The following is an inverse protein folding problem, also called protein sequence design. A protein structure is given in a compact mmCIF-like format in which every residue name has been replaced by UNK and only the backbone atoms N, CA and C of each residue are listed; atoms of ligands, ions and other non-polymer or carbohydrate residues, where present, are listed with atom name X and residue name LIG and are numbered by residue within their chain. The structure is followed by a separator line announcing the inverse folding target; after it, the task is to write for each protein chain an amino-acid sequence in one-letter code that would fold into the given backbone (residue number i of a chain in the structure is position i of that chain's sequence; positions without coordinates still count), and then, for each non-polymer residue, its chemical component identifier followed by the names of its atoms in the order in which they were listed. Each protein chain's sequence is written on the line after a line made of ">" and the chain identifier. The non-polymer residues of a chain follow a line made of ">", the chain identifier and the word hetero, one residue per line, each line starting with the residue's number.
data_IF_663583968004
#
_entry.id   IF_663583968004
#
_cell.length_a   1.000
_cell.length_b   1.000
_cell.length_c   1.000
_cell.angle_alpha   90.00
_cell.angle_beta   90.00
_cell.angle_gamma   90.00
#
_symmetry.space_group_name_H-M   'P 1'
#
loop_
_entity.id
_entity.type
_entity.pdbx_description
1 polymer ?
#
# COMPACT_ATOMS: atom_id res chain seq x y z
N UNK A 1 14.83 37.25 1.93
CA UNK A 1 15.08 35.72 1.50
C UNK A 1 16.37 35.54 1.62
N UNK A 2 16.68 34.43 2.45
CA UNK A 2 18.02 33.88 1.93
C UNK A 2 18.15 32.59 0.92
N UNK A 3 18.34 32.83 -0.32
CA UNK A 3 18.98 32.01 -1.03
C UNK A 3 20.35 31.04 -0.74
N UNK A 4 19.58 29.44 -0.39
CA UNK A 4 20.60 28.82 -0.61
C UNK A 4 21.16 28.73 -1.81
N UNK A 5 22.97 28.46 -2.04
CA UNK A 5 23.37 28.62 -3.67
C UNK A 5 22.85 26.80 -3.81
N UNK A 6 22.15 26.83 -4.86
CA UNK A 6 22.09 25.20 -5.11
C UNK A 6 23.44 24.88 -5.25
N UNK A 7 23.77 23.67 -5.35
CA UNK A 7 25.01 22.56 -5.54
C UNK A 7 24.88 22.64 -7.16
N UNK A 8 26.57 22.49 -7.74
CA UNK A 8 26.67 23.03 -9.68
C UNK A 8 26.11 21.40 -9.68
N UNK A 9 25.44 20.81 -9.22
CA UNK A 9 24.35 19.29 -9.81
C UNK A 9 23.32 19.66 -10.12
N UNK A 10 22.70 20.75 -9.63
CA UNK A 10 21.74 21.75 -9.89
C UNK A 10 21.53 22.14 -10.35
N UNK A 11 22.21 22.97 -10.91
CA UNK A 11 22.36 24.03 -11.96
C UNK A 11 21.49 23.68 -12.80
N UNK A 12 20.43 24.75 -13.39
CA UNK A 12 19.12 24.72 -14.33
C UNK A 12 18.14 24.70 -13.52
N UNK A 13 17.84 24.46 -12.07
CA UNK A 13 16.55 24.69 -11.25
C UNK A 13 16.52 26.62 -10.78
N UNK A 14 18.00 26.85 -10.61
CA UNK A 14 18.41 28.49 -10.02
C UNK A 14 17.41 29.21 -10.27
N UNK A 15 17.51 29.11 -11.28
CA UNK A 15 15.92 30.32 -12.32
C UNK A 15 14.29 30.03 -12.31
N UNK A 16 14.44 28.71 -11.91
CA UNK A 16 13.04 28.09 -11.94
C UNK A 16 12.48 28.07 -10.45
N UNK A 17 13.23 27.83 -9.65
CA UNK A 17 12.59 27.86 -7.98
C UNK A 17 12.66 29.09 -7.24
N UNK A 18 11.81 28.95 -6.21
CA UNK A 18 11.53 30.68 -5.81
C UNK A 18 11.99 30.46 -4.03
N UNK A 19 12.08 28.86 -4.10
CA UNK A 19 12.42 28.99 -2.08
C UNK A 19 13.36 28.01 -2.49
N UNK A 20 14.10 27.31 -1.83
CA UNK A 20 14.90 26.31 -1.55
C UNK A 20 15.63 26.32 -0.20
N UNK A 21 15.39 25.09 0.35
CA UNK A 21 16.05 24.47 2.38
C UNK A 21 16.70 23.07 1.63
N UNK A 22 17.66 22.86 2.09
CA UNK A 22 18.60 22.08 2.04
C UNK A 22 18.18 21.25 3.88
N UNK A 23 17.71 20.05 3.52
CA UNK A 23 17.30 19.17 4.28
C UNK A 23 18.48 18.45 4.88
N UNK A 24 19.15 17.50 3.80
CA UNK A 24 20.51 17.14 4.35
C UNK A 24 21.33 17.57 3.11
N UNK A 25 22.68 16.82 3.55
CA UNK A 25 23.31 17.02 2.17
C UNK A 25 23.02 16.23 0.59
N UNK A 26 22.13 15.82 0.60
CA UNK A 26 21.61 15.04 -0.74
C UNK A 26 20.24 15.14 -0.82
N UNK A 27 19.46 15.90 -0.18
CA UNK A 27 18.10 16.31 -0.07
C UNK A 27 17.62 17.77 -0.27
N UNK A 28 17.31 18.59 -0.68
CA UNK A 28 16.70 19.72 -1.09
C UNK A 28 15.11 19.79 -1.26
N UNK A 29 14.50 20.27 -0.60
CA UNK A 29 13.26 21.06 -1.31
C UNK A 29 13.11 22.15 -1.35
N UNK A 30 12.06 22.08 -2.58
CA UNK A 30 12.37 23.95 -3.21
C UNK A 30 10.35 24.34 -3.66
N UNK A 31 10.44 25.72 -4.32
CA UNK A 31 8.82 25.54 -4.86
C UNK A 31 9.18 24.90 -5.82
N UNK A 32 7.90 24.40 -6.58
CA UNK A 32 8.27 23.25 -7.82
C UNK A 32 7.81 24.84 -8.83
N UNK A 33 8.56 23.72 -9.98
CA UNK A 33 8.89 25.08 -10.97
C UNK A 33 7.28 25.37 -12.17
N UNK A 34 6.70 24.01 -11.57
CA UNK A 34 5.27 23.65 -12.70
C UNK A 34 4.20 23.97 -12.14
N UNK A 35 4.28 24.24 -10.49
CA UNK A 35 2.93 24.31 -9.91
C UNK A 35 2.94 25.43 -9.12
N UNK A 36 4.03 26.13 -8.93
CA UNK A 36 4.72 27.45 -8.65
C UNK A 36 4.40 27.63 -6.90
N UNK A 37 3.98 28.50 -6.32
CA UNK A 37 4.08 28.84 -4.82
C UNK A 37 2.46 28.39 -4.10
N UNK A 38 1.68 28.23 -4.85
CA UNK A 38 0.38 28.48 -4.40
C UNK A 38 -0.22 27.69 -3.16
N UNK A 39 -0.78 27.94 -2.13
CA UNK A 39 -1.12 27.03 -0.96
C UNK A 39 -1.73 26.27 -1.14
N UNK A 40 -1.33 25.08 -0.14
CA UNK A 40 -2.54 23.74 -0.40
C UNK A 40 -2.89 23.77 1.06
N UNK A 41 -4.09 23.79 1.40
CA UNK A 41 -4.61 23.80 2.64
C UNK A 41 -4.07 22.50 4.09
N UNK A 42 -2.73 21.55 3.50
CA UNK A 42 -2.38 20.87 4.25
C UNK A 42 -0.71 21.03 4.32
N UNK A 43 0.07 21.54 4.05
CA UNK A 43 1.50 21.92 3.73
C UNK A 43 1.40 22.95 4.76
N UNK A 44 2.89 22.18 5.72
CA UNK A 44 3.70 23.31 6.58
C UNK A 44 4.29 24.53 6.52
N UNK A 45 4.60 24.05 4.61
CA UNK A 45 4.73 25.48 3.90
C UNK A 45 4.69 25.41 2.34
N UNK A 46 4.58 26.33 1.74
CA UNK A 46 3.52 25.74 0.23
C UNK A 46 5.16 26.01 -0.62
N UNK A 47 6.20 26.25 -0.15
CA UNK A 47 7.22 26.20 -0.93
C UNK A 47 8.16 24.42 -0.99
N UNK A 48 7.87 23.66 -0.20
CA UNK A 48 8.91 22.37 0.04
C UNK A 48 7.99 21.61 -0.83
N UNK A 49 7.00 21.35 -1.66
CA UNK A 49 6.69 20.38 -2.53
C UNK A 49 7.41 19.66 -3.50
N UNK A 50 8.30 20.11 -4.07
CA UNK A 50 9.72 20.08 -5.14
C UNK A 50 10.88 19.46 -4.34
N UNK A 51 11.01 18.14 -3.79
CA UNK A 51 11.80 17.63 -3.43
C UNK A 51 12.92 17.14 -4.74
N UNK A 52 14.00 17.35 -4.16
CA UNK A 52 15.67 17.06 -5.23
C UNK A 52 16.48 16.46 -4.74
N UNK A 53 17.02 15.38 -4.90
CA UNK A 53 18.29 14.53 -4.28
C UNK A 53 19.47 14.99 -5.61
N UNK A 54 20.39 14.92 -4.70
CA UNK A 54 21.64 15.50 -5.58
C UNK A 54 21.94 14.05 -6.47
N UNK A 55 22.23 12.90 -5.65
CA UNK A 55 22.27 11.24 -5.81
C UNK A 55 21.11 11.17 -5.45
N UNK A 56 20.63 10.55 -6.58
CA UNK A 56 19.06 9.74 -6.77
C UNK A 56 19.43 8.28 -6.47
N UNK A 57 19.03 7.36 -5.58
CA UNK A 57 18.83 6.15 -5.24
C UNK A 57 18.65 5.08 -6.77
N UNK A 58 18.18 5.92 -7.16
CA UNK A 58 17.97 4.71 -9.12
C UNK A 58 19.13 4.75 -9.66
N UNK A 59 19.98 6.27 -9.93
CA UNK A 59 21.13 6.07 -10.75
C UNK A 59 22.24 6.66 -10.43
N UNK A 60 22.37 7.15 -9.18
CA UNK A 60 23.26 8.51 -9.01
C UNK A 60 23.24 9.79 -9.38
N UNK A 61 22.23 9.82 -9.82
CA UNK A 61 21.99 11.04 -10.48
C UNK A 61 21.34 12.40 -9.70
N UNK A 62 21.51 13.45 -10.29
CA UNK A 62 20.50 14.48 -9.24
C UNK A 62 18.74 14.30 -10.21
N UNK A 63 17.56 14.22 -9.42
CA UNK A 63 16.55 13.51 -9.77
C UNK A 63 15.20 14.67 -8.66
N UNK A 64 14.68 14.94 -9.20
CA UNK A 64 13.38 15.78 -8.54
C UNK A 64 12.03 15.34 -8.45
N UNK A 65 11.20 14.85 -7.78
CA UNK A 65 9.80 15.05 -8.35
C UNK A 65 8.85 16.13 -7.56
N UNK A 66 7.67 16.83 -7.77
CA UNK A 66 6.85 17.14 -7.34
C UNK A 66 6.11 16.25 -6.51
N UNK A 67 5.75 16.82 -4.81
CA UNK A 67 4.58 15.88 -4.50
C UNK A 67 3.10 16.14 -4.57
N UNK A 68 2.96 17.55 -5.10
CA UNK A 68 1.68 17.95 -5.74
C UNK A 68 1.46 17.47 -7.06
N UNK A 69 2.47 18.38 -7.91
CA UNK A 69 2.02 17.90 -9.23
C UNK A 69 2.53 16.81 -10.27
N UNK A 70 3.38 15.56 -9.62
CA UNK A 70 4.05 14.71 -10.03
C UNK A 70 5.00 15.08 -11.03
N UNK A 71 4.82 16.68 -11.27
CA UNK A 71 6.15 16.63 -11.97
C UNK A 71 7.60 16.50 -11.75
N UNK A 72 8.49 16.00 -13.21
CA UNK A 72 10.38 15.13 -12.44
C UNK A 72 10.90 16.62 -13.50
N UNK A 73 11.83 16.06 -12.76
CA UNK A 73 13.05 17.34 -13.08
C UNK A 73 14.17 15.84 -13.05
N UNK A 74 15.10 15.84 -13.96
CA UNK A 74 16.62 15.08 -14.05
C UNK A 74 17.52 16.40 -14.59
N UNK A 75 19.05 15.93 -13.98
CA UNK A 75 19.79 17.16 -14.41
C UNK A 75 20.28 16.79 -16.33
N UNK A 76 19.88 15.41 -16.91
CA UNK A 76 20.66 15.15 -17.81
C UNK A 76 19.07 16.07 -18.52
N UNK A 77 19.64 16.73 -18.87
CA UNK A 77 18.55 17.82 -20.12
C UNK A 77 18.07 17.36 -21.49
N UNK A 78 17.22 16.33 -21.17
CA UNK A 78 16.47 15.25 -22.66
C UNK A 78 15.57 14.26 -21.98
N UNK A 79 14.59 14.35 -22.54
CA UNK A 79 13.51 13.40 -22.97
C UNK A 79 14.93 12.48 -23.12
N UNK A 80 15.94 11.98 -22.63
CA UNK A 80 16.85 10.87 -22.73
C UNK A 80 15.97 9.59 -23.24
N UNK A 81 15.37 9.07 -24.49
CA UNK A 81 15.20 8.00 -24.59
C UNK A 81 15.83 6.84 -24.41
N UNK A 82 15.53 6.66 -22.82
CA UNK A 82 16.65 5.28 -22.60
C UNK A 82 16.76 4.17 -23.46
N UNK A 83 18.38 3.94 -23.74
CA UNK A 83 18.55 2.54 -24.87
C UNK A 83 17.91 1.41 -24.26
N UNK A 84 17.93 0.37 -25.05
CA UNK A 84 17.09 -0.85 -24.60
C UNK A 84 18.29 -1.24 -23.25
N UNK A 85 19.54 -1.19 -23.61
CA UNK A 85 20.31 -1.57 -22.85
C UNK A 85 20.53 -0.81 -21.30
N UNK A 86 20.10 0.78 -21.22
CA UNK A 86 19.96 1.42 -19.96
C UNK A 86 18.74 1.12 -19.69
N UNK A 87 17.66 0.67 -19.97
CA UNK A 87 16.57 0.44 -19.89
C UNK A 87 16.30 -0.96 -18.86
N UNK A 88 17.28 -2.15 -19.31
CA UNK A 88 17.63 -3.28 -18.96
C UNK A 88 18.61 -3.33 -17.94
N UNK A 89 19.38 -2.57 -17.69
CA UNK A 89 20.22 -2.24 -16.36
C UNK A 89 19.73 -1.76 -15.43
N UNK A 90 18.41 -0.92 -16.02
CA UNK A 90 17.63 -0.34 -14.59
C UNK A 90 16.37 -1.36 -14.14
N UNK A 91 16.18 -2.03 -14.92
CA UNK A 91 15.42 -3.33 -14.61
C UNK A 91 15.90 -3.75 -13.59
N UNK A 92 16.97 -4.70 -14.37
CA UNK A 92 17.97 -5.87 -13.15
C UNK A 92 18.40 -4.84 -11.94
N UNK A 93 19.18 -3.39 -12.04
CA UNK A 93 19.32 -3.18 -10.37
C UNK A 93 17.97 -2.94 -9.88
N UNK A 94 16.72 -2.86 -10.46
CA UNK A 94 15.71 -2.86 -9.38
C UNK A 94 14.96 -4.11 -8.80
N UNK A 95 15.29 -5.42 -10.00
CA UNK A 95 15.23 -6.76 -9.26
C UNK A 95 15.63 -6.79 -8.27
N UNK A 96 17.26 -6.72 -8.46
CA UNK A 96 18.20 -7.04 -7.40
C UNK A 96 18.02 -6.15 -5.87
N UNK A 97 18.04 -5.35 -5.90
CA UNK A 97 17.47 -3.69 -5.15
C UNK A 97 15.93 -5.07 -4.18
N UNK A 98 15.08 -4.93 -4.74
CA UNK A 98 14.25 -5.94 -4.47
C UNK A 98 14.37 -7.13 -3.86
N UNK A 99 14.99 -7.96 -4.68
CA UNK A 99 15.66 -9.92 -4.09
C UNK A 99 16.00 -8.84 -2.52
N UNK A 100 17.12 -8.00 -2.00
CA UNK A 100 17.58 -7.95 -0.92
C UNK A 100 16.92 -7.05 -0.56
N UNK A 101 16.05 -6.69 -0.37
CA UNK A 101 14.22 -6.14 0.65
C UNK A 101 13.45 -7.53 0.81
N UNK A 102 13.49 -8.38 0.17
CA UNK A 102 12.91 -9.46 0.49
C UNK A 102 13.75 -10.67 1.44
N UNK A 103 15.24 -10.36 1.39
CA UNK A 103 16.21 -11.32 1.68
C UNK A 103 15.59 -11.13 3.55
N UNK A 104 16.01 -9.28 3.55
CA UNK A 104 15.72 -8.85 4.71
C UNK A 104 14.51 -8.78 5.79
N UNK A 105 13.75 -8.77 4.54
CA UNK A 105 12.07 -8.97 5.68
C UNK A 105 11.83 -10.48 5.99
N UNK A 106 12.35 -11.23 5.00
CA UNK A 106 12.51 -12.51 5.67
C UNK A 106 13.59 -13.16 6.49
N UNK A 107 14.30 -12.15 6.81
CA UNK A 107 15.35 -12.18 7.72
C UNK A 107 15.01 -11.78 8.92
N UNK A 108 13.79 -11.00 8.79
CA UNK A 108 13.19 -9.82 9.83
C UNK A 108 11.83 -10.90 10.72
N UNK A 109 11.55 -11.25 9.78
CA UNK A 109 10.33 -11.95 9.57
C UNK A 109 10.82 -13.70 10.95
N UNK A 110 11.66 -14.25 10.53
CA UNK A 110 12.35 -15.34 10.86
C UNK A 110 13.20 -15.14 12.42
N UNK A 111 13.72 -13.55 12.31
CA UNK A 111 14.71 -13.16 13.43
C UNK A 111 13.53 -12.86 15.01
N UNK A 112 12.98 -11.32 14.20
CA UNK A 112 11.97 -10.79 15.43
C UNK A 112 10.66 -11.59 15.12
N UNK A 113 9.72 -11.35 14.30
CA UNK A 113 8.75 -12.04 14.47
C UNK A 113 8.37 -13.42 15.01
N UNK A 114 8.98 -14.23 14.36
CA UNK A 114 8.77 -15.98 14.69
C UNK A 114 9.45 -16.42 16.17
N UNK A 115 10.48 -15.75 16.56
CA UNK A 115 11.05 -15.59 18.01
C UNK A 115 10.68 -15.07 19.10
N UNK A 116 9.54 -13.91 18.71
CA UNK A 116 8.42 -13.34 19.56
C UNK A 116 7.34 -14.54 20.12
N UNK A 117 6.87 -14.61 19.17
CA UNK A 117 5.75 -15.69 18.93
C UNK A 117 4.34 -14.92 19.65
N UNK A 118 4.20 -13.94 19.51
CA UNK A 118 3.47 -12.81 20.36
C UNK A 118 2.08 -12.75 19.66
N UNK A 119 1.82 -13.37 18.33
CA UNK A 119 0.71 -13.68 17.65
C UNK A 119 -0.12 -15.00 17.82
N UNK A 120 0.54 -16.02 18.46
CA UNK A 120 0.44 -17.10 19.25
C UNK A 120 -0.13 -16.95 20.15
N UNK A 121 0.63 -15.80 20.98
CA UNK A 121 -0.22 -15.55 22.45
C UNK A 121 -1.72 -14.98 22.17
N UNK A 122 -1.65 -13.96 21.18
CA UNK A 122 -2.67 -13.10 20.94
C UNK A 122 -4.03 -13.72 20.31
N UNK A 123 -4.01 -14.80 19.47
CA UNK A 123 -4.49 -15.73 19.14
C UNK A 123 -5.22 -16.68 20.23
N UNK A 124 -4.73 -17.19 20.86
CA UNK A 124 -4.86 -17.72 22.37
C UNK A 124 -5.67 -17.25 23.09
N UNK A 125 -5.28 -15.81 23.46
CA UNK A 125 -6.49 -15.03 24.12
C UNK A 125 -8.23 -14.63 23.43
N UNK A 126 -7.63 -14.56 22.33
CA UNK A 126 -9.35 -14.73 21.65
C UNK A 126 -10.01 -15.59 21.93
N UNK A 127 -9.46 -17.14 22.37
CA UNK A 127 -10.40 -17.98 22.85
C UNK A 127 -11.13 -18.01 23.83
N UNK A 128 -10.52 -16.81 24.71
CA UNK A 128 -11.18 -16.70 26.18
C UNK A 128 -11.73 -15.18 26.05
N UNK A 129 -11.85 -14.30 24.95
CA UNK A 129 -12.05 -13.47 24.93
C UNK A 129 -13.47 -12.94 24.45
N UNK A 130 -14.30 -12.44 25.57
CA UNK A 130 -15.87 -12.91 24.76
C UNK A 130 -15.97 -11.39 23.89
N UNK A 131 -15.43 -10.16 23.94
CA UNK A 131 -15.48 -8.69 23.75
C UNK A 131 -14.97 -9.32 22.07
N UNK A 132 -13.53 -9.60 21.77
CA UNK A 132 -12.96 -10.32 20.63
C UNK A 132 -13.98 -11.07 19.72
N UNK A 133 -14.33 -12.31 20.37
CA UNK A 133 -15.28 -12.85 19.77
C UNK A 133 -16.34 -12.17 18.99
N UNK A 134 -17.33 -11.23 20.18
CA UNK A 134 -18.43 -10.59 19.51
C UNK A 134 -18.10 -9.98 18.53
N UNK A 135 -16.82 -9.02 18.35
CA UNK A 135 -16.34 -8.28 17.68
C UNK A 135 -16.38 -8.46 16.32
N UNK A 136 -15.47 -9.99 16.22
CA UNK A 136 -15.58 -10.63 15.09
C UNK A 136 -16.73 -11.30 14.44
N UNK A 137 -17.82 -11.58 15.59
CA UNK A 137 -19.01 -12.47 14.55
C UNK A 137 -19.76 -10.84 13.92
N UNK A 138 -19.85 -9.96 15.06
CA UNK A 138 -20.52 -8.90 14.23
C UNK A 138 -20.27 -8.78 12.86
N UNK A 139 -18.66 -8.91 12.83
CA UNK A 139 -18.70 -8.89 11.29
C UNK A 139 -18.36 -10.11 9.90
N UNK A 140 -19.37 -10.74 10.28
CA UNK A 140 -19.48 -11.64 9.86
C UNK A 140 -18.69 -12.97 9.69
N UNK A 141 -17.47 -12.78 10.93
CA UNK A 141 -16.57 -14.01 11.06
C UNK A 141 -17.19 -15.07 11.50
N UNK A 142 -16.96 -16.52 10.85
CA UNK A 142 -17.44 -17.72 12.15
C UNK A 142 -16.36 -18.01 13.15
N UNK A 143 -16.45 -18.86 13.99
CA UNK A 143 -15.51 -19.30 15.34
C UNK A 143 -14.28 -20.25 14.74
N UNK A 144 -14.54 -21.07 13.59
CA UNK A 144 -13.49 -21.91 13.24
C UNK A 144 -13.34 -21.28 12.24
N UNK A 145 -12.52 -20.19 11.68
CA UNK A 145 -11.62 -19.12 10.59
C UNK A 145 -11.04 -18.21 11.47
N UNK A 146 -11.75 -17.90 12.44
CA UNK A 146 -10.23 -16.91 13.00
C UNK A 146 -8.97 -17.32 13.86
N UNK A 147 -8.93 -18.44 13.93
CA UNK A 147 -7.98 -18.85 14.64
C UNK A 147 -7.20 -20.00 13.58
N UNK A 148 -7.73 -20.81 13.04
CA UNK A 148 -7.18 -21.43 12.12
C UNK A 148 -7.02 -21.52 10.30
N UNK A 149 -7.48 -20.56 10.07
CA UNK A 149 -7.39 -20.07 8.97
C UNK A 149 -6.58 -18.20 8.90
N UNK A 150 -7.33 -17.80 9.51
CA UNK A 150 -6.60 -15.95 9.83
C UNK A 150 -5.83 -15.78 11.01
N UNK A 151 -5.92 -16.63 11.52
CA UNK A 151 -4.67 -16.50 12.74
C UNK A 151 -5.14 -15.25 13.48
N UNK A 152 -6.31 -14.57 13.75
CA UNK A 152 -7.02 -13.25 14.38
C UNK A 152 -7.01 -13.93 16.35
N UNK A 153 -6.52 -12.60 16.72
CA UNK A 153 -5.88 -12.88 18.01
C UNK A 153 -6.87 -11.68 18.89
N UNK A 154 -6.30 -10.95 19.71
CA UNK A 154 -6.46 -9.76 20.80
C UNK A 154 -5.52 -9.73 21.56
N UNK A 155 -5.61 -8.12 22.06
CA UNK A 155 -4.95 -7.55 22.64
C UNK A 155 -5.94 -6.59 23.71
N UNK A 156 -6.47 -7.12 24.50
CA UNK A 156 -7.45 -5.91 25.05
C UNK A 156 -7.08 -4.46 25.93
N UNK A 157 -5.78 -4.80 26.31
CA UNK A 157 -4.71 -3.49 27.06
C UNK A 157 -3.99 -3.15 25.79
N UNK A 158 -4.28 -2.52 25.10
CA UNK A 158 -3.41 -1.89 23.42
C UNK A 158 -3.04 -0.07 23.84
N UNK A 159 -1.89 -0.62 24.51
CA UNK A 159 -1.61 0.99 24.28
C UNK A 159 -1.24 1.87 23.10
N UNK A 160 -2.16 2.42 22.76
CA UNK A 160 -2.00 3.00 21.56
C UNK A 160 -1.56 4.64 21.97
N UNK A 161 -0.54 5.09 21.19
CA UNK A 161 -0.19 6.05 20.90
C UNK A 161 -0.88 6.95 19.60
N UNK A 162 -1.75 7.88 20.14
CA UNK A 162 -2.85 7.90 19.14
C UNK A 162 -2.69 9.34 18.24
N UNK A 163 -3.32 9.83 17.73
CA UNK A 163 -3.13 10.96 16.75
C UNK A 163 -3.15 11.91 17.81
N UNK A 164 -3.64 12.17 18.82
CA UNK A 164 -4.30 13.13 19.52
C UNK A 164 -3.94 13.11 20.80
N UNK A 165 -3.93 11.88 21.59
CA UNK A 165 -3.77 11.82 22.85
C UNK A 165 -3.32 10.02 22.83
N UNK A 166 -1.96 9.59 24.12
CA UNK A 166 -2.28 8.09 24.39
C UNK A 166 -3.18 7.62 25.59
N UNK A 167 -3.75 6.29 24.99
CA UNK A 167 -5.16 6.23 25.47
C UNK A 167 -4.72 4.23 25.77
N UNK A 168 -5.79 3.58 26.71
CA UNK A 168 -5.50 2.26 26.15
C UNK A 168 -7.04 1.73 25.36
N UNK A 169 -6.90 0.70 24.12
CA UNK A 169 -8.32 -0.24 23.78
C UNK A 169 -7.94 -1.21 23.23
N UNK A 170 -8.86 -2.02 22.98
CA UNK A 170 -9.08 -3.53 22.41
C UNK A 170 -8.63 -3.47 21.19
N UNK A 171 -7.66 -4.52 20.88
CA UNK A 171 -7.28 -4.17 19.20
C UNK A 171 -6.92 -5.63 18.68
N UNK A 172 -7.99 -6.25 17.75
CA UNK A 172 -7.90 -7.63 17.03
C UNK A 172 -6.46 -7.33 16.24
N UNK A 173 -5.90 -8.63 16.79
CA UNK A 173 -4.77 -9.00 16.31
C UNK A 173 -4.93 -9.60 14.52
N UNK A 174 -3.90 -9.24 13.82
CA UNK A 174 -3.57 -9.78 12.28
C UNK A 174 -2.61 -10.20 11.75
N UNK A 175 -2.16 -11.05 11.82
CA UNK A 175 -0.84 -11.49 11.56
C UNK A 175 -0.56 -11.33 9.87
N UNK A 176 0.09 -10.70 9.48
CA UNK A 176 0.44 -10.45 8.61
C UNK A 176 1.37 -11.41 7.52
N UNK A 177 0.81 -12.74 6.99
CA UNK A 177 1.67 -13.41 6.02
C UNK A 177 1.70 -13.45 4.65
N UNK A 178 3.10 -12.94 4.50
CA UNK A 178 3.53 -12.63 2.89
C UNK A 178 3.62 -13.69 1.64
N UNK A 179 3.75 -13.61 1.01
CA UNK A 179 4.38 -14.52 -0.16
C UNK A 179 5.71 -15.51 0.31
N UNK A 180 6.08 -15.31 1.04
CA UNK A 180 6.62 -16.63 1.71
C UNK A 180 6.15 -17.57 2.16
N UNK A 181 4.93 -17.51 2.68
CA UNK A 181 4.04 -18.13 3.87
C UNK A 181 4.48 -17.60 5.36
N UNK A 182 5.57 -16.68 5.51
CA UNK A 182 5.70 -16.48 7.03
C UNK A 182 5.04 -15.62 7.96
N UNK A 183 4.97 -14.73 8.94
CA UNK A 183 4.45 -13.98 9.46
C UNK A 183 5.82 -12.74 9.64
N UNK A 184 5.21 -12.07 8.59
CA UNK A 184 6.15 -10.59 7.97
C UNK A 184 5.72 -9.33 9.35
N UNK A 185 4.83 -9.17 9.90
CA UNK A 185 4.01 -8.20 10.50
C UNK A 185 2.74 -8.85 11.59
N UNK A 186 2.61 -8.09 12.43
CA UNK A 186 0.88 -8.16 13.08
C UNK A 186 0.26 -6.25 13.02
N UNK A 187 -0.60 -7.00 12.13
CA UNK A 187 -1.14 -5.85 11.86
C UNK A 187 -2.53 -5.47 13.35
N UNK A 188 -2.94 -4.20 14.19
CA UNK A 188 -3.96 -4.15 14.95
C UNK A 188 -4.64 -3.83 14.83
N UNK A 189 -6.19 -3.63 14.61
CA UNK A 189 -7.30 -2.87 14.32
C UNK A 189 -7.80 -2.72 16.30
N UNK A 190 -7.39 -1.29 16.08
CA UNK A 190 -7.80 -1.10 17.50
C UNK A 190 -9.21 -0.30 17.19
N UNK A 191 -10.10 -1.51 18.21
CA UNK A 191 -12.00 -1.37 17.60
C UNK A 191 -12.19 -0.36 18.66
N UNK A 192 -12.26 0.70 19.55
CA UNK A 192 -12.32 1.86 20.02
C UNK A 192 -11.55 2.91 20.14
N UNK A 193 -11.35 3.29 18.28
CA UNK A 193 -10.39 4.35 18.41
C UNK A 193 -10.87 5.59 18.51
N UNK A 194 -9.86 6.55 19.24
CA UNK A 194 -10.37 7.53 19.36
C UNK A 194 -10.16 8.60 18.31
N UNK A 195 -9.84 8.11 17.46
CA UNK A 195 -9.86 8.95 16.08
C UNK A 195 -9.46 7.62 14.56
N UNK A 196 -9.82 8.12 13.72
CA UNK A 196 -10.08 7.12 12.60
C UNK A 196 -8.43 6.82 12.02
N UNK A 197 -7.61 7.71 11.97
CA UNK A 197 -6.27 7.43 11.69
C UNK A 197 -5.76 6.51 12.88
N UNK A 198 -6.00 6.43 13.99
CA UNK A 198 -5.50 5.40 15.06
C UNK A 198 -6.03 3.88 14.67
N UNK A 199 -7.43 3.64 14.24
CA UNK A 199 -7.70 2.10 13.91
C UNK A 199 -6.78 1.08 13.49
N UNK A 200 -5.68 1.54 12.83
CA UNK A 200 -4.95 0.56 12.19
C UNK A 200 -3.46 1.33 12.15
N UNK A 201 -2.76 0.42 13.37
CA UNK A 201 -1.38 0.28 13.63
C UNK A 201 -0.71 -1.03 13.42
N UNK A 202 0.43 -0.94 13.21
CA UNK A 202 1.34 -2.16 13.07
C UNK A 202 2.47 -2.11 14.23
N UNK A 203 2.13 -3.48 14.87
CA UNK A 203 3.23 -4.05 15.95
C UNK A 203 4.77 -3.63 15.54
N UNK A 204 4.99 -3.85 14.51
CA UNK A 204 6.38 -4.02 14.43
C UNK A 204 6.68 -2.93 13.41
N UNK A 205 7.70 -1.66 13.62
CA UNK A 205 8.03 -0.83 12.78
C UNK A 205 8.71 -1.68 11.78
N UNK A 206 7.70 -2.07 10.25
CA UNK A 206 8.81 -1.85 9.38
C UNK A 206 8.53 -0.69 8.19
N UNK A 207 9.36 -0.20 7.73
CA UNK A 207 9.12 0.63 5.93
C UNK A 207 8.42 -0.15 4.99
N UNK A 208 8.26 -1.54 5.28
CA UNK A 208 8.03 -2.28 4.09
C UNK A 208 6.84 -2.54 3.82
N UNK A 209 5.55 -2.23 2.94
CA UNK A 209 4.35 -2.38 2.03
C UNK A 209 4.08 -3.66 2.13
N UNK A 210 3.45 -4.59 3.07
CA UNK A 210 3.34 -6.05 2.86
C UNK A 210 2.13 -6.46 2.10
N UNK A 211 2.11 -7.19 1.42
CA UNK A 211 1.44 -8.19 0.35
C UNK A 211 0.65 -9.03 1.77
N UNK A 212 -0.59 -9.05 1.56
CA UNK A 212 -1.03 -9.98 2.83
C UNK A 212 -1.79 -10.96 2.18
N UNK A 213 -1.77 -12.08 2.35
CA UNK A 213 -2.41 -13.23 2.31
C UNK A 213 -3.11 -14.03 3.04
N UNK A 214 -4.65 -14.24 2.87
CA UNK A 214 -5.35 -14.37 3.86
C UNK A 214 -5.82 -15.93 3.94
N UNK A 215 -5.07 -16.29 3.12
CA UNK A 215 -5.15 -18.53 3.44
C UNK A 215 -4.02 -18.80 3.43
N UNK A 216 -3.01 -17.97 3.75
CA UNK A 216 -1.18 -18.44 4.35
C UNK A 216 -0.65 -19.19 3.86
N UNK A 217 -1.51 -19.36 2.12
CA UNK A 217 -0.90 -20.39 1.70
C UNK A 217 0.15 -19.66 0.37
N UNK A 218 1.39 -20.04 0.90
CA UNK A 218 2.61 -19.53 -0.21
C UNK A 218 2.38 -20.78 -1.75
N UNK A 219 1.75 -19.44 -2.60
CA UNK A 219 2.12 -20.38 -4.19
C UNK A 219 2.04 -19.31 -5.13
N UNK A 220 2.52 -19.85 -6.46
CA UNK A 220 2.92 -19.11 -7.98
C UNK A 220 1.14 -18.32 -7.72
N UNK A 221 1.10 -16.91 -7.94
CA UNK A 221 0.12 -16.18 -7.86
C UNK A 221 -0.11 -15.71 -9.36
N UNK A 222 -0.60 -16.33 -10.25
CA UNK A 222 -1.03 -16.38 -11.71
C UNK A 222 -2.22 -15.50 -11.77
N UNK A 223 -3.01 -15.80 -11.16
CA UNK A 223 -4.46 -15.17 -11.00
C UNK A 223 -4.87 -14.25 -9.83
N UNK A 224 -4.71 -13.32 -9.46
CA UNK A 224 -5.30 -12.78 -7.75
C UNK A 224 -6.33 -11.14 -8.01
N UNK A 225 -7.20 -11.44 -6.93
CA UNK A 225 -7.88 -10.68 -6.79
C UNK A 225 -7.62 -9.29 -5.68
N UNK A 226 -6.97 -8.50 -5.74
CA UNK A 226 -6.85 -7.50 -4.85
C UNK A 226 -8.03 -6.49 -4.49
N UNK A 227 -7.99 -6.67 -2.93
CA UNK A 227 -9.12 -5.98 -2.06
C UNK A 227 -8.33 -5.21 -0.93
N UNK A 228 -8.87 -3.90 -0.88
CA UNK A 228 -8.96 -3.10 0.22
C UNK A 228 -8.78 -3.35 1.31
N UNK A 229 -7.59 -4.02 2.55
CA UNK A 229 -7.17 -4.04 3.90
C UNK A 229 -7.59 -5.30 4.03
N UNK A 230 -6.96 -5.84 5.20
CA UNK A 230 -7.04 -7.20 5.64
C UNK A 230 -8.22 -7.93 5.93
N UNK A 231 -9.12 -7.16 6.61
CA UNK A 231 -10.11 -7.63 7.21
C UNK A 231 -11.28 -8.20 5.85
N UNK A 232 -11.33 -7.09 5.54
CA UNK A 232 -12.13 -7.76 3.87
C UNK A 232 -11.88 -8.71 3.15
N UNK A 233 -10.38 -8.93 3.37
CA UNK A 233 -10.10 -9.87 2.33
C UNK A 233 -10.05 -11.40 3.24
N UNK A 234 -10.30 -11.11 4.37
CA UNK A 234 -10.37 -12.63 4.92
C UNK A 234 -12.13 -12.94 4.80
N UNK A 235 -12.80 -11.16 4.84
CA UNK A 235 -14.47 -11.50 4.42
C UNK A 235 -14.70 -12.43 3.10
N UNK A 236 -14.00 -11.75 2.30
CA UNK A 236 -13.88 -12.39 0.96
C UNK A 236 -13.53 -14.11 0.60
N UNK A 237 -12.76 -14.33 1.29
CA UNK A 237 -11.81 -16.02 1.45
C UNK A 237 -12.99 -16.48 2.28
N UNK A 238 -13.60 -16.30 3.41
CA UNK A 238 -14.68 -16.97 3.76
C UNK A 238 -16.19 -16.78 2.96
N UNK A 239 -16.06 -15.75 2.63
CA UNK A 239 -18.48 -16.31 2.29
C UNK A 239 -18.23 -15.45 0.57
N UNK A 240 -16.97 -15.09 0.19
CA UNK A 240 -16.84 -14.65 -1.45
C UNK A 240 -17.05 -15.35 -2.50
N UNK A 241 -16.79 -16.67 -2.55
CA UNK A 241 -17.12 -17.36 -3.76
C UNK A 241 -16.19 -16.90 -4.93
N UNK A 242 -15.47 -17.21 -4.63
CA UNK A 242 -14.36 -16.74 -5.86
C UNK A 242 -14.15 -17.91 -6.85
N UNK A 243 -13.46 -17.65 -8.02
CA UNK A 243 -13.30 -18.30 -8.80
C UNK A 243 -12.06 -19.00 -8.61
N UNK A 244 -11.96 -20.34 -8.30
CA UNK A 244 -11.04 -21.63 -7.99
C UNK A 244 -9.56 -21.47 -7.94
N UNK A 245 -9.34 -20.83 -9.12
CA UNK A 245 -7.90 -20.19 -10.35
C UNK A 245 -7.58 -18.83 -9.58
N UNK A 246 -8.32 -18.23 -8.52
CA UNK A 246 -8.13 -16.75 -8.22
C UNK A 246 -7.73 -16.71 -6.94
N UNK A 247 -6.48 -16.16 -6.68
CA UNK A 247 -6.02 -15.87 -5.63
C UNK A 247 -6.47 -14.57 -4.95
N UNK A 248 -6.46 -14.36 -3.40
CA UNK A 248 -7.29 -13.56 -2.68
C UNK A 248 -5.50 -12.87 -2.66
N UNK A 249 -5.73 -11.38 -2.34
CA UNK A 249 -4.46 -10.56 -2.05
C UNK A 249 -5.10 -9.45 -1.17
N UNK A 250 -4.51 -9.12 -0.41
CA UNK A 250 -4.84 -7.63 0.30
C UNK A 250 -3.97 -6.05 -0.03
N UNK A 251 -4.05 -5.09 -0.58
CA UNK A 251 -3.27 -4.37 -0.34
C UNK A 251 -4.10 -3.62 1.38
N UNK A 252 -2.70 -2.79 1.55
CA UNK A 252 -2.50 -2.08 3.27
C UNK A 252 -3.20 -0.81 3.27
N UNK A 253 -4.14 -0.64 2.07
CA UNK A 253 -4.36 0.37 2.52
C UNK A 253 -5.10 0.97 0.67
N UNK A 254 -5.88 2.63 0.18
CA UNK A 254 -6.23 2.50 -0.98
C UNK A 254 -4.97 2.36 -2.26
N UNK A 255 -4.21 2.43 -1.43
CA UNK A 255 -2.61 2.26 -2.79
C UNK A 255 -1.79 1.10 -3.07
N UNK A 256 -1.85 0.99 -4.19
CA UNK A 256 -0.58 -0.34 -4.38
C UNK A 256 0.81 0.12 -4.28
N UNK A 257 1.80 -0.35 -3.53
CA UNK A 257 3.33 -0.16 -3.49
C UNK A 257 3.96 -0.96 -4.59
N UNK A 258 5.29 -0.18 -4.29
CA UNK A 258 5.89 -1.15 -4.95
C UNK A 258 6.14 -2.43 -4.96
N UNK A 259 6.23 -2.80 -3.68
CA UNK A 259 6.42 -4.39 -3.56
C UNK A 259 5.23 -5.33 -4.03
N UNK A 260 3.99 -4.69 -3.86
CA UNK A 260 2.69 -5.21 -4.27
C UNK A 260 3.04 -5.60 -6.02
N UNK A 261 3.73 -4.29 -6.44
CA UNK A 261 3.70 -4.12 -8.16
C UNK A 261 4.58 -5.51 -8.55
N UNK A 262 6.04 -5.61 -7.42
CA UNK A 262 7.28 -6.34 -7.76
C UNK A 262 6.65 -7.78 -7.49
N UNK A 263 5.90 -8.47 -6.65
CA UNK A 263 4.98 -9.98 -5.55
C UNK A 263 4.49 -10.23 -7.33
N UNK A 264 3.42 -8.88 -7.48
CA UNK A 264 2.89 -9.29 -9.01
C UNK A 264 3.28 -9.16 -10.21
N UNK A 265 4.15 -9.31 -10.80
CA UNK A 265 4.79 -8.88 -12.21
C UNK A 265 4.74 -9.62 -12.67
N UNK A 266 4.46 -11.31 -12.37
CA UNK A 266 4.42 -12.00 -13.32
C UNK A 266 2.90 -12.69 -13.35
N UNK A 267 1.92 -12.28 -12.33
CA UNK A 267 0.60 -12.72 -12.51
C UNK A 267 -0.01 -12.47 -14.27
N UNK A 268 -0.71 -13.07 -14.73
CA UNK A 268 -1.27 -12.61 -15.76
C UNK A 268 -2.76 -11.87 -15.95
N UNK A 269 -3.28 -12.15 -14.78
CA UNK A 269 -4.56 -11.28 -14.59
C UNK A 269 -4.61 -10.73 -13.26
N UNK A 270 -4.96 -9.88 -12.96
CA UNK A 270 -4.85 -8.99 -11.63
C UNK A 270 -6.68 -8.16 -11.63
N UNK A 271 -7.17 -8.71 -10.77
CA UNK A 271 -8.60 -8.40 -10.69
C UNK A 271 -8.42 -7.40 -9.57
N UNK A 272 -8.71 -6.12 -9.80
CA UNK A 272 -8.92 -4.63 -9.70
C UNK A 272 -10.31 -4.99 -8.42
N UNK A 273 -10.64 -5.12 -6.96
CA UNK A 273 -11.98 -5.17 -6.19
C UNK A 273 -11.88 -4.01 -5.48
N UNK A 274 -11.44 -2.94 -5.81
CA UNK A 274 -11.20 -1.52 -4.58
C UNK A 274 -12.51 -1.25 -4.13
N UNK A 275 -12.40 -0.43 -3.36
CA UNK A 275 -13.52 0.54 -2.62
C UNK A 275 -14.21 1.84 -3.52
N UNK A 276 -15.05 1.79 -3.28
CA UNK A 276 -16.37 3.01 -4.50
C UNK A 276 -15.84 4.10 -4.40
N UNK A 277 -14.99 4.32 -3.45
CA UNK A 277 -14.27 5.70 -3.19
C UNK A 277 -12.97 5.94 -4.02
N UNK A 278 -12.35 4.67 -4.69
CA UNK A 278 -11.59 4.83 -5.41
C UNK A 278 -11.14 5.07 -6.97
N UNK A 279 -12.70 4.79 -7.45
CA UNK A 279 -13.40 5.62 -8.30
C UNK A 279 -14.13 6.83 -8.67
N UNK A 280 -13.73 7.51 -7.81
CA UNK A 280 -13.91 9.46 -7.59
C UNK A 280 -12.86 9.65 -7.94
N UNK A 281 -12.73 10.60 -9.36
CA UNK A 281 -11.92 11.60 -9.84
C UNK A 281 -11.16 12.06 -8.52
N UNK A 282 -10.07 12.19 -8.51
CA UNK A 282 -9.24 13.71 -8.13
C UNK A 282 -9.69 15.02 -8.31
N UNK A 283 -8.85 16.19 -8.51
CA UNK A 283 -9.04 17.71 -8.85
C UNK A 283 -8.46 17.75 -10.48
N UNK A 284 -7.90 16.65 -10.54
CA UNK A 284 -7.27 16.46 -12.18
C UNK A 284 -7.76 15.16 -13.10
N UNK A 285 -9.22 14.93 -12.39
CA UNK A 285 -10.02 14.17 -13.38
C UNK A 285 -9.24 12.06 -13.42
N UNK A 286 -8.16 12.07 -12.15
CA UNK A 286 -7.90 10.84 -12.49
C UNK A 286 -8.31 10.56 -11.25
N UNK A 287 -8.46 8.88 -11.75
CA UNK A 287 -8.86 7.96 -10.47
C UNK A 287 -7.96 7.08 -9.83
N UNK A 288 -8.15 7.03 -8.06
CA UNK A 288 -6.92 5.82 -8.02
C UNK A 288 -7.08 4.72 -8.24
N UNK A 289 -8.06 4.37 -9.06
CA UNK A 289 -8.45 3.19 -9.48
C UNK A 289 -7.58 2.89 -10.88
N UNK A 290 -7.81 3.89 -11.76
CA UNK A 290 -7.16 3.70 -13.21
C UNK A 290 -5.50 4.13 -12.69
N UNK A 291 -5.16 4.71 -11.98
CA UNK A 291 -3.88 4.74 -11.42
C UNK A 291 -2.95 3.53 -11.08
N UNK A 292 -3.95 2.67 -10.34
CA UNK A 292 -3.44 1.33 -9.64
C UNK A 292 -3.67 0.40 -10.96
N UNK A 293 -4.43 0.19 -11.67
CA UNK A 293 -4.41 -0.12 -12.86
C UNK A 293 -3.32 0.04 -13.86
N UNK A 294 -2.45 1.15 -14.01
CA UNK A 294 -1.32 1.76 -14.92
C UNK A 294 -0.53 1.40 -14.70
N UNK A 295 0.00 0.77 -12.88
CA UNK A 295 1.02 0.45 -12.28
C UNK A 295 1.27 -1.23 -12.63
N UNK A 296 -0.09 -2.05 -12.67
CA UNK A 296 0.12 -3.14 -13.11
C UNK A 296 0.32 -3.74 -14.54
N UNK A 297 -0.20 -2.46 -15.79
CA UNK A 297 -0.22 -2.46 -16.92
C UNK A 297 -2.04 -3.09 -17.23
N UNK A 298 -2.61 -1.90 -18.46
CA UNK A 298 -3.52 -2.27 -18.98
C UNK A 298 -4.39 -3.21 -19.26
N UNK A 299 -3.27 -4.14 -19.70
CA UNK A 299 -3.62 -5.47 -20.67
C UNK A 299 -4.00 -6.48 -19.90
N UNK A 300 -3.56 -6.83 -18.56
CA UNK A 300 -3.66 -7.87 -17.60
C UNK A 300 -4.10 -7.17 -16.17
N UNK A 301 -4.78 -6.27 -16.18
CA UNK A 301 -5.84 -5.64 -15.62
C UNK A 301 -7.42 -5.85 -15.49
N UNK A 302 -8.48 -6.41 -15.00
CA UNK A 302 -9.44 -6.10 -14.86
C UNK A 302 -9.99 -5.38 -13.64
N UNK A 303 -10.88 -4.95 -13.79
CA UNK A 303 -11.91 -3.74 -12.41
C UNK A 303 -13.47 -4.69 -12.53
N UNK A 304 -13.41 -4.80 -11.23
CA UNK A 304 -14.53 -5.32 -10.57
C UNK A 304 -15.08 -3.91 -9.85
N UNK A 305 -16.63 -3.33 -10.70
CA UNK A 305 -17.04 -2.32 -9.86
C UNK A 305 -18.37 -2.35 -9.60
N UNK A 306 -17.49 -1.81 -7.84
CA UNK A 306 -18.70 -2.32 -6.86
C UNK A 306 -18.94 -0.97 -6.38
N UNK A 307 -20.62 -1.08 -6.29
CA UNK A 307 -21.29 0.04 -5.65
C UNK A 307 -21.20 0.29 -4.19
N UNK A 308 -20.98 -0.58 -3.43
CA UNK A 308 -20.38 -0.45 -2.02
C UNK A 308 -19.43 -1.16 -1.37
N UNK A 309 -18.79 -1.22 -0.19
CA UNK A 309 -17.86 -1.79 0.39
C UNK A 309 -18.06 -3.22 -0.16
N UNK A 310 -16.99 -4.02 -0.29
CA UNK A 310 -17.31 -5.28 -0.90
C UNK A 310 -17.67 -6.63 0.57
N UNK A 311 -16.96 -5.92 1.54
CA UNK A 311 -17.13 -7.23 2.74
C UNK A 311 -18.59 -7.05 3.07
N UNK A 312 -19.27 -5.31 3.06
CA UNK A 312 -20.85 -5.16 3.44
C UNK A 312 -21.57 -5.63 2.54
N UNK A 313 -21.32 -5.89 1.22
CA UNK A 313 -21.88 -6.49 -0.02
C UNK A 313 -22.25 -7.92 0.27
N UNK A 314 -20.93 -8.44 0.42
CA UNK A 314 -21.42 -10.05 0.65
C UNK A 314 -21.97 -10.03 2.26
N UNK A 315 -21.52 -9.59 3.04
CA UNK A 315 -22.90 -9.82 4.69
C UNK A 315 -24.15 -9.85 3.94
N UNK A 316 -24.22 -8.59 3.09
CA UNK A 316 -25.79 -8.58 2.44
C UNK A 316 -26.26 -9.45 1.86
N UNK A 317 -25.71 -10.68 0.92
CA UNK A 317 -25.65 -11.65 0.22
C UNK A 317 -24.93 -11.60 -1.45
N UNK A 318 -24.19 -10.32 -1.41
CA UNK A 318 -24.11 -10.31 -3.01
C UNK A 318 -23.01 -11.33 -3.13
N UNK A 319 -23.68 -11.79 -4.62
CA UNK A 319 -22.63 -12.89 -5.28
C UNK A 319 -21.71 -12.12 -5.76
N UNK A 320 -20.50 -12.51 -5.04
CA UNK A 320 -19.14 -12.04 -5.96
C UNK A 320 -18.49 -12.51 -7.16
N UNK A 321 -18.74 -14.08 -6.88
CA UNK A 321 -18.60 -14.44 -8.41
C UNK A 321 -19.28 -14.01 -9.44
N UNK A 322 -20.38 -13.42 -9.40
CA UNK A 322 -21.02 -12.89 -10.76
C UNK A 322 -20.66 -11.47 -10.78
N UNK A 323 -19.72 -11.38 -9.87
CA UNK A 323 -19.23 -9.52 -10.46
C UNK A 323 -17.43 -9.95 -11.10
N UNK A 324 -17.06 -11.10 -10.68
CA UNK A 324 -16.17 -11.18 -11.54
C UNK A 324 -16.68 -11.90 -13.26
N UNK A 325 -17.18 -12.18 -13.47
CA UNK A 325 -17.80 -12.30 -15.05
C UNK A 325 -18.14 -10.96 -15.28
N UNK A 326 -18.65 -10.11 -14.73
CA UNK A 326 -18.79 -8.55 -15.42
C UNK A 326 -17.50 -7.71 -14.89
N UNK A 327 -16.28 -8.77 -14.62
CA UNK A 327 -15.26 -7.45 -14.82
C UNK A 327 -14.62 -7.10 -15.75
N UNK A 328 -14.59 -5.46 -15.98
CA UNK A 328 -14.17 -4.67 -17.53
C UNK A 328 -12.66 -4.68 -17.34
N UNK A 329 -12.07 -4.49 -18.91
CA UNK A 329 -10.92 -3.81 -18.82
C UNK A 329 -11.03 -2.44 -18.37
N UNK A 330 -9.35 -1.98 -18.24
CA UNK A 330 -9.60 -0.49 -17.82
C UNK A 330 -10.18 0.56 -18.87
N UNK A 331 -9.74 0.44 -19.91
CA UNK A 331 -10.36 1.08 -21.24
C UNK A 331 -11.54 0.74 -21.39
N UNK A 332 -12.49 0.18 -21.05
CA UNK A 332 -13.93 0.02 -20.98
C UNK A 332 -14.82 0.62 -20.27
N UNK A 333 -13.79 1.53 -19.12
CA UNK A 333 -14.67 2.47 -18.34
C UNK A 333 -14.71 4.11 -18.26
N UNK A 334 -13.67 4.31 -19.44
CA UNK A 334 -13.95 5.50 -19.79
C UNK A 334 -13.42 6.38 -18.82
N UNK A 335 -12.68 6.07 -18.03
CA UNK A 335 -12.07 6.94 -16.86
C UNK A 335 -10.46 7.25 -17.34
N UNK A 336 -10.57 8.52 -16.61
CA UNK A 336 -8.81 8.61 -17.13
C UNK A 336 -7.98 7.97 -15.73
N UNK A 337 -6.76 8.06 -16.14
CA UNK A 337 -5.36 7.66 -15.36
C UNK A 337 -3.98 8.15 -15.17
#
# INVERSE_FOLDING_TARGET
>A
MNFIPLPPELAGLENRVQWVQQVNYNEYHMSCPQCGVQPHHSDSHPSDRFIVWVESRLNGKPFGMCRSCGWKWSSDKHDAIWTEEEKAAFVAKRRELNQREEERIRHYAETVVMKQQVYGKYAHNLITSTYGQEYLKARGFTSDKWNRWFGFGILEDFKCTGYLSTYYAPAITMPIVGVSGLVENVKLRVTDAHHERDRFRNLYKTNTQHVYLPLREGKVLNKVAIFEGEMKSCTVAQKGRLPQDVQIVASQGKGVGTRMQYTLENCEVIYLCLDPDTFIPNERGDTTIMQTAKKFGYDRVRIIPVKQKVDDAILQGFNLRNAFNMAVKPSQLGLKG
#
